data_IF_730449310265
#
_entry.id   IF_730449310265
#
_cell.length_a   1.000
_cell.length_b   1.000
_cell.length_c   1.000
_cell.angle_alpha   90.00
_cell.angle_beta   90.00
_cell.angle_gamma   90.00
#
_symmetry.space_group_name_H-M   'P 1'
#
loop_
_entity.id
_entity.type
_entity.pdbx_description
1 polymer ?
#
# COMPACT_ATOMS: atom_id res chain seq x y z
N UNK A 1 -11.13 -1.70 -2.10
CA UNK A 1 -10.00 -2.36 -3.71
C UNK A 1 -8.43 -1.61 -3.84
N UNK A 2 -7.65 -2.12 -3.21
CA UNK A 2 -6.72 -1.63 -3.32
C UNK A 2 -6.02 -1.58 -4.80
N UNK A 3 -6.46 -0.92 -5.55
CA UNK A 3 -5.64 -0.44 -6.78
C UNK A 3 -4.28 -0.87 -6.50
N UNK A 4 -3.79 -1.71 -6.96
CA UNK A 4 -1.87 -1.41 -7.07
C UNK A 4 -1.91 -0.86 -7.81
N UNK A 5 -1.64 0.69 -7.10
CA UNK A 5 -0.46 1.77 -7.73
C UNK A 5 0.10 0.99 -8.84
N UNK A 6 0.17 1.57 -10.15
CA UNK A 6 1.17 0.93 -10.48
C UNK A 6 3.08 1.40 -10.33
N UNK A 7 3.37 0.24 -10.19
CA UNK A 7 5.49 0.62 -9.90
C UNK A 7 5.13 1.72 -10.49
N UNK A 8 5.73 2.13 -11.74
CA UNK A 8 5.40 3.56 -12.91
C UNK A 8 5.06 4.70 -11.99
N UNK A 9 3.48 4.51 -11.10
CA UNK A 9 2.95 5.79 -10.74
C UNK A 9 3.32 6.12 -9.56
N UNK A 10 4.20 5.02 -8.40
CA UNK A 10 4.30 5.10 -7.43
C UNK A 10 5.67 5.71 -7.56
N UNK A 11 7.01 5.87 -8.18
CA UNK A 11 8.13 6.08 -8.75
C UNK A 11 7.87 7.19 -9.31
N UNK A 12 6.57 7.78 -10.11
CA UNK A 12 6.73 9.03 -10.54
C UNK A 12 6.70 9.81 -9.21
N UNK A 13 5.35 9.47 -8.39
CA UNK A 13 5.21 10.27 -7.61
C UNK A 13 6.38 10.38 -6.59
N UNK A 14 7.04 9.60 -6.04
CA UNK A 14 7.97 9.41 -5.19
C UNK A 14 9.27 10.50 -6.23
N UNK A 15 9.54 10.11 -7.56
CA UNK A 15 10.63 11.20 -8.17
C UNK A 15 10.12 12.92 -8.09
N UNK A 16 8.56 12.86 -7.97
CA UNK A 16 8.05 14.45 -8.05
C UNK A 16 8.29 14.81 -6.68
N UNK A 17 7.99 14.29 -5.75
CA UNK A 17 8.18 14.72 -4.03
C UNK A 17 9.71 14.77 -3.98
N UNK A 18 10.46 14.13 -4.32
CA UNK A 18 11.83 14.17 -3.83
C UNK A 18 12.42 16.16 -5.15
N UNK A 19 12.24 15.84 -6.31
CA UNK A 19 12.30 17.27 -7.03
C UNK A 19 12.16 18.58 -6.26
N UNK A 20 10.98 18.11 -5.28
CA UNK A 20 10.26 19.35 -4.33
C UNK A 20 11.53 19.05 -3.24
N UNK A 21 11.27 18.35 -2.76
CA UNK A 21 12.66 18.27 -1.43
C UNK A 21 13.89 18.88 -1.75
N UNK A 22 14.13 18.63 -3.21
CA UNK A 22 15.51 19.03 -3.47
C UNK A 22 15.51 20.65 -3.59
N UNK A 23 14.83 21.15 -4.13
CA UNK A 23 14.23 22.43 -4.51
C UNK A 23 14.46 23.14 -3.20
N UNK A 24 13.02 23.00 -1.84
CA UNK A 24 13.06 23.39 -0.55
C UNK A 24 14.45 23.07 0.02
N UNK A 25 15.00 22.29 -0.25
CA UNK A 25 16.81 22.27 0.54
C UNK A 25 17.92 23.82 -0.33
N UNK A 26 17.77 23.46 -1.48
CA UNK A 26 18.14 24.82 -2.21
C UNK A 26 18.21 25.69 -1.76
N UNK A 27 16.43 26.37 -1.82
CA UNK A 27 16.00 27.09 -0.79
C UNK A 27 16.57 28.01 0.43
N UNK A 28 17.14 26.91 1.65
CA UNK A 28 17.36 26.99 2.62
C UNK A 28 16.13 26.51 3.60
N UNK A 29 14.74 25.78 2.83
CA UNK A 29 14.04 25.05 4.05
C UNK A 29 14.30 24.41 4.76
N UNK A 30 14.15 24.21 6.12
CA UNK A 30 14.07 23.27 6.99
C UNK A 30 13.39 22.42 6.57
N UNK A 31 12.85 21.13 7.59
CA UNK A 31 12.58 19.70 7.29
C UNK A 31 10.87 19.93 7.26
N UNK A 32 10.63 20.76 8.84
CA UNK A 32 9.36 21.24 9.20
C UNK A 32 8.36 21.77 7.86
N UNK A 33 9.17 22.75 6.94
CA UNK A 33 9.02 23.68 5.76
C UNK A 33 8.77 22.52 4.57
N UNK A 34 9.15 21.17 4.82
CA UNK A 34 9.11 20.42 3.96
C UNK A 34 8.40 19.30 4.43
N UNK A 35 7.71 18.98 5.34
CA UNK A 35 7.15 17.82 5.93
C UNK A 35 6.29 17.23 5.09
N UNK A 36 5.45 17.62 4.03
CA UNK A 36 4.55 17.33 3.56
C UNK A 36 5.25 16.69 2.74
N UNK A 37 5.97 17.21 2.18
CA UNK A 37 7.07 16.27 0.83
C UNK A 37 7.56 14.98 0.84
N UNK A 38 7.94 15.44 1.70
CA UNK A 38 8.59 14.33 2.73
C UNK A 38 8.16 13.46 3.04
N UNK A 39 6.86 13.24 3.65
CA UNK A 39 5.68 12.64 3.89
C UNK A 39 5.30 11.96 2.39
N UNK A 40 4.61 12.58 1.32
CA UNK A 40 4.60 12.11 0.42
C UNK A 40 5.10 11.33 -0.12
N UNK A 41 6.98 11.57 -0.45
CA UNK A 41 8.25 10.12 -0.93
C UNK A 41 8.02 9.37 0.01
N UNK A 42 7.89 9.15 1.36
CA UNK A 42 8.17 7.97 1.91
C UNK A 42 7.05 7.51 1.91
N UNK A 43 5.41 7.50 1.81
CA UNK A 43 4.29 7.08 1.33
C UNK A 43 4.44 6.41 -0.29
N UNK A 44 5.45 7.09 -1.17
CA UNK A 44 5.73 6.40 -2.59
C UNK A 44 6.02 5.47 -2.53
N UNK A 45 7.40 5.27 -1.46
CA UNK A 45 8.49 4.53 -1.55
C UNK A 45 7.90 3.41 -0.56
N UNK A 46 7.06 3.34 -0.01
CA UNK A 46 6.59 2.48 0.90
C UNK A 46 5.46 1.71 -0.26
N UNK A 47 4.66 2.43 -1.35
CA UNK A 47 4.20 1.77 -2.21
C UNK A 47 5.22 1.07 -2.88
N UNK A 48 6.07 1.70 -3.55
CA UNK A 48 7.31 0.68 -4.20
C UNK A 48 7.32 -0.74 -3.70
N UNK A 49 7.94 -0.48 -2.09
CA UNK A 49 8.42 -1.95 -1.94
C UNK A 49 6.98 -2.79 -1.14
N UNK A 50 6.04 -2.36 -1.32
CA UNK A 50 4.79 -3.55 -1.28
C UNK A 50 4.56 -3.78 -2.34
N UNK A 51 4.90 -2.79 -3.90
CA UNK A 51 4.15 -3.56 -5.30
C UNK A 51 5.39 -4.51 -5.72
N UNK A 52 6.83 -4.17 -5.18
CA UNK A 52 7.84 -5.08 -4.93
C UNK A 52 7.44 -6.46 -4.66
N UNK A 53 6.96 -6.73 -3.20
CA UNK A 53 6.65 -7.81 -2.32
C UNK A 53 5.91 -8.78 -3.09
N UNK A 54 4.55 -7.48 -3.56
CA UNK A 54 3.57 -8.57 -4.25
C UNK A 54 3.63 -8.74 -5.91
N UNK A 55 4.90 -8.30 -6.30
CA UNK A 55 5.62 -9.05 -7.72
C UNK A 55 5.81 -10.52 -6.89
N UNK A 56 6.88 -10.25 -5.92
CA UNK A 56 7.73 -11.28 -5.79
C UNK A 56 7.15 -12.77 -5.56
N UNK A 57 6.06 -12.49 -5.11
CA UNK A 57 4.65 -13.28 -4.27
C UNK A 57 3.14 -12.97 -5.03
N UNK A 58 3.22 -12.95 -6.35
CA UNK A 58 1.93 -12.86 -7.22
C UNK A 58 0.52 -13.73 -6.19
N UNK A 59 -0.66 -13.73 -6.72
CA UNK A 59 -1.65 -14.16 -6.11
C UNK A 59 -1.68 -15.25 -7.38
N UNK A 60 -2.29 -16.16 -6.74
CA UNK A 60 -2.42 -17.53 -7.62
C UNK A 60 -2.84 -17.76 -8.94
N UNK A 61 -4.30 -16.83 -8.91
CA UNK A 61 -5.23 -16.37 -10.10
C UNK A 61 -4.32 -15.23 -11.12
N UNK A 62 -3.12 -14.44 -10.18
CA UNK A 62 -2.42 -13.55 -11.04
C UNK A 62 -1.15 -14.44 -12.39
N UNK A 63 -0.57 -15.52 -11.41
CA UNK A 63 0.01 -16.65 -12.21
C UNK A 63 -0.14 -17.32 -13.09
N UNK A 64 -1.63 -17.64 -13.49
CA UNK A 64 -2.31 -18.41 -14.65
C UNK A 64 -2.08 -18.04 -15.56
N UNK A 65 -2.69 -16.11 -15.42
CA UNK A 65 -2.99 -15.61 -16.88
C UNK A 65 -2.08 -14.60 -17.18
N UNK A 66 -0.97 -14.37 -16.39
CA UNK A 66 -0.02 -14.16 -17.13
C UNK A 66 1.46 -14.26 -17.47
N UNK A 67 1.62 -15.31 -18.26
CA UNK A 67 2.35 -15.52 -19.08
C UNK A 67 3.46 -14.88 -20.14
N UNK A 68 3.51 -13.29 -19.73
CA UNK A 68 4.34 -12.59 -20.47
C UNK A 68 4.74 -11.25 -20.33
N UNK A 69 4.63 -11.02 -18.58
CA UNK A 69 4.41 -9.24 -17.71
C UNK A 69 5.62 -9.82 -16.90
N UNK A 70 6.10 -10.84 -16.16
CA UNK A 70 6.49 -10.89 -14.73
C UNK A 70 7.60 -10.45 -14.31
N UNK A 71 8.54 -10.89 -15.67
CA UNK A 71 9.90 -10.66 -15.83
C UNK A 71 10.18 -8.89 -16.34
N UNK A 72 9.37 -8.34 -16.51
CA UNK A 72 9.31 -7.33 -17.28
C UNK A 72 8.62 -6.24 -15.73
N UNK A 73 8.09 -6.98 -15.22
CA UNK A 73 7.59 -6.56 -14.08
C UNK A 73 8.53 -6.63 -12.75
N UNK A 74 9.08 -7.63 -13.03
CA UNK A 74 10.58 -7.80 -11.52
C UNK A 74 11.16 -6.42 -11.85
N UNK A 75 11.57 -6.57 -13.73
CA UNK A 75 12.87 -5.28 -14.05
C UNK A 75 11.95 -3.72 -13.65
N UNK A 76 10.88 -3.86 -13.86
CA UNK A 76 10.80 -2.16 -13.77
C UNK A 76 10.53 -2.21 -12.34
N UNK A 77 10.23 -2.84 -11.22
CA UNK A 77 10.68 -3.14 -9.63
C UNK A 77 11.81 -3.05 -9.09
N UNK A 78 13.18 -3.65 -9.88
CA UNK A 78 14.52 -3.56 -9.26
C UNK A 78 14.99 -2.30 -9.72
N UNK A 79 14.92 -1.77 -11.14
CA UNK A 79 15.02 -0.47 -11.61
C UNK A 79 14.62 1.02 -10.56
N UNK A 80 12.95 0.65 -10.46
CA UNK A 80 12.23 1.86 -9.48
C UNK A 80 12.99 1.57 -8.16
N UNK A 81 13.22 0.25 -7.60
CA UNK A 81 13.87 0.59 -6.11
C UNK A 81 15.09 0.99 -6.11
N UNK A 82 15.84 1.06 -7.12
CA UNK A 82 17.89 1.51 -7.17
C UNK A 82 17.66 2.56 -7.27
N UNK A 83 16.48 3.53 -8.14
CA UNK A 83 16.53 4.57 -7.85
C UNK A 83 15.85 5.61 -7.00
N UNK A 84 15.03 4.48 -6.15
CA UNK A 84 14.55 4.90 -4.74
C UNK A 84 15.94 5.15 -3.82
N UNK A 85 16.75 4.06 -4.00
CA UNK A 85 17.84 4.08 -2.97
C UNK A 85 18.32 5.12 -3.43
N UNK A 86 18.84 5.75 -4.32
CA UNK A 86 20.12 6.70 -4.63
C UNK A 86 19.21 7.89 -4.04
N UNK A 87 18.31 8.35 -4.30
CA UNK A 87 17.21 9.40 -3.60
C UNK A 87 17.21 9.24 -2.23
N UNK A 88 17.24 8.43 -1.67
CA UNK A 88 17.35 8.12 0.13
C UNK A 88 18.89 8.23 0.19
N UNK A 89 20.14 7.74 -0.45
CA UNK A 89 21.54 8.58 -0.07
C UNK A 89 21.08 9.65 -0.13
N UNK A 90 20.94 10.47 -1.38
CA UNK A 90 20.92 11.78 -1.86
C UNK A 90 20.03 12.61 0.13
N UNK A 91 19.14 12.10 -0.05
CA UNK A 91 18.50 12.67 1.02
C UNK A 91 19.66 12.76 2.18
N UNK A 92 19.75 11.69 3.06
CA UNK A 92 20.39 11.31 3.92
C UNK A 92 22.33 12.17 3.75
N UNK A 93 22.59 12.26 2.72
CA UNK A 93 23.90 13.31 2.90
C UNK A 93 22.98 14.61 2.97
N UNK A 94 22.23 15.09 2.71
CA UNK A 94 21.91 16.50 2.97
C UNK A 94 21.54 16.82 4.07
N UNK A 95 20.33 15.91 4.93
CA UNK A 95 19.74 15.58 6.33
C UNK A 95 21.27 16.10 7.04
N UNK A 96 22.19 14.99 6.79
CA UNK A 96 23.69 14.75 7.51
C UNK A 96 24.28 16.06 7.70
N UNK A 97 23.94 17.16 6.19
CA UNK A 97 25.09 17.91 6.13
C UNK A 97 23.97 19.35 6.68
N UNK A 98 22.59 19.22 6.89
CA UNK A 98 22.04 20.78 7.25
C UNK A 98 21.19 20.91 8.97
N UNK A 99 21.43 19.14 8.81
CA UNK A 99 20.33 19.13 10.54
C UNK A 99 21.25 18.64 11.11
N UNK A 100 22.28 17.81 10.81
CA UNK A 100 23.10 16.55 11.90
C UNK A 100 22.84 15.45 11.97
N UNK A 101 23.57 14.59 12.11
CA UNK A 101 23.60 13.04 12.10
C UNK A 101 22.32 12.09 12.70
N UNK A 102 21.93 12.75 13.48
CA UNK A 102 20.59 12.17 13.95
C UNK A 102 19.23 12.60 13.07
N UNK A 103 18.93 13.36 12.47
CA UNK A 103 17.93 13.76 11.89
C UNK A 103 17.65 13.06 10.38
N UNK A 104 18.49 11.83 9.90
CA UNK A 104 18.35 10.91 8.96
C UNK A 104 17.79 9.89 10.04
N UNK A 105 18.26 9.47 10.85
CA UNK A 105 17.28 8.72 11.89
C UNK A 105 16.17 9.17 12.41
N UNK A 106 16.08 10.16 12.89
CA UNK A 106 14.57 10.27 12.80
C UNK A 106 13.31 10.70 11.85
N UNK A 107 13.68 10.56 10.49
CA UNK A 107 13.38 10.52 9.12
C UNK A 107 12.89 9.04 9.08
N UNK A 108 14.52 7.58 9.59
CA UNK A 108 13.59 6.70 9.23
C UNK A 108 12.48 6.21 10.13
N UNK A 109 12.93 6.62 11.66
CA UNK A 109 11.52 6.38 12.65
C UNK A 109 10.53 6.85 12.57
N UNK A 110 9.84 7.59 11.51
CA UNK A 110 8.85 8.20 10.54
C UNK A 110 8.46 7.51 9.89
N UNK A 111 9.48 7.09 9.12
CA UNK A 111 8.75 6.37 7.55
C UNK A 111 8.80 4.80 8.48
N UNK A 112 9.15 4.26 9.42
CA UNK A 112 8.43 2.75 10.07
C UNK A 112 7.39 3.59 10.59
N UNK A 113 7.08 3.92 11.63
CA UNK A 113 5.87 4.55 11.78
C UNK A 113 4.21 4.73 10.61
N UNK A 114 4.40 5.64 9.69
CA UNK A 114 4.08 5.80 8.00
C UNK A 114 3.83 4.17 7.76
N UNK A 115 4.68 3.04 7.80
CA UNK A 115 4.45 1.52 7.37
C UNK A 115 3.30 0.79 8.25
N UNK A 116 4.10 1.00 9.48
CA UNK A 116 3.09 0.26 10.57
C UNK A 116 1.56 0.58 10.76
N UNK A 117 1.64 2.60 10.53
CA UNK A 117 0.17 2.73 10.61
C UNK A 117 -0.67 2.50 9.28
N UNK A 118 -0.11 2.20 8.47
CA UNK A 118 -0.76 1.77 6.90
C UNK A 118 -1.07 0.10 6.77
N UNK A 119 -0.36 -0.49 7.39
CA UNK A 119 -0.05 -1.90 7.75
C UNK A 119 -1.75 -2.38 8.88
N UNK A 120 -1.39 -1.53 9.99
CA UNK A 120 -3.00 -1.45 10.61
C UNK A 120 -4.59 -1.17 9.79
N UNK A 121 -4.22 0.03 9.09
CA UNK A 121 -4.94 0.34 8.46
C UNK A 121 -5.52 -0.55 7.32
N UNK A 122 -4.63 -1.43 6.94
CA UNK A 122 -5.19 -2.75 5.58
C UNK A 122 -5.35 -3.74 6.42
N UNK A 123 -5.10 -4.13 8.13
CA UNK A 123 -5.53 -5.70 9.09
C UNK A 123 -6.84 -5.07 9.36
N UNK A 124 -7.23 -3.75 9.45
CA UNK A 124 -8.23 -3.44 10.08
C UNK A 124 -9.84 -3.19 8.49
N UNK A 125 -9.27 -2.87 7.95
CA UNK A 125 -10.30 -2.93 6.23
C UNK A 125 -10.76 -4.69 6.20
N UNK A 126 -9.54 -5.79 6.33
CA UNK A 126 -10.17 -7.16 6.40
C UNK A 126 -10.45 -7.68 7.22
N UNK A 127 -10.38 -7.61 8.21
CA UNK A 127 -11.08 -7.66 9.73
C UNK A 127 -12.54 -7.35 9.27
N UNK A 128 -12.89 -6.16 9.16
CA UNK A 128 -14.01 -5.32 8.67
C UNK A 128 -14.99 -6.32 7.46
N UNK A 129 -14.24 -6.55 7.05
CA UNK A 129 -14.79 -7.60 5.38
C UNK A 129 -14.83 -8.92 5.53
N UNK A 130 -14.03 -9.54 6.52
CA UNK A 130 -14.55 -10.82 6.46
C UNK A 130 -15.79 -10.74 7.87
N UNK A 131 -16.05 -9.85 8.76
CA UNK A 131 -17.43 -9.79 9.53
C UNK A 131 -18.63 -9.72 8.71
N UNK A 132 -18.22 -8.67 8.09
CA UNK A 132 -19.44 -8.60 6.97
C UNK A 132 -19.28 -9.53 5.81
N UNK A 133 -18.93 -10.81 5.60
CA UNK A 133 -18.89 -11.88 4.80
C UNK A 133 -19.45 -12.96 5.77
N UNK A 134 -19.07 -13.07 6.70
CA UNK A 134 -19.67 -14.00 7.71
C UNK A 134 -21.13 -13.41 7.82
N UNK A 135 -21.71 -12.07 8.43
CA UNK A 135 -22.86 -11.81 8.58
C UNK A 135 -23.91 -11.99 7.09
N UNK A 136 -23.21 -11.63 5.88
CA UNK A 136 -23.84 -12.06 4.97
C UNK A 136 -24.42 -13.62 4.67
N UNK A 137 -23.74 -14.88 4.91
CA UNK A 137 -23.46 -16.31 4.93
C UNK A 137 -24.29 -16.53 5.96
N UNK A 138 -24.55 -15.48 7.37
CA UNK A 138 -25.38 -15.95 8.45
C UNK A 138 -26.83 -15.68 7.89
N UNK A 139 -27.05 -14.54 7.39
CA UNK A 139 -28.39 -14.05 6.91
C UNK A 139 -29.03 -14.96 5.69
N UNK A 140 -28.23 -15.02 4.42
CA UNK A 140 -28.44 -15.82 3.37
C UNK A 140 -29.11 -17.41 4.22
N UNK A 141 -28.46 -18.32 5.26
CA UNK A 141 -28.51 -19.43 5.89
C UNK A 141 -30.06 -19.03 6.67
N UNK A 142 -29.94 -18.40 7.47
CA UNK A 142 -31.45 -18.01 7.96
C UNK A 142 -32.45 -17.94 7.46
N UNK A 143 -32.61 -16.90 5.73
CA UNK A 143 -33.38 -17.03 4.89
C UNK A 143 -33.90 -18.22 4.15
N UNK A 144 -32.97 -19.45 4.10
CA UNK A 144 -33.03 -20.55 3.11
C UNK A 144 -34.11 -21.45 4.52
N UNK A 145 -33.88 -20.99 5.53
CA UNK A 145 -34.19 -21.90 7.01
C UNK A 145 -35.48 -21.69 6.34
N UNK A 146 -36.18 -20.46 7.18
CA UNK A 146 -37.19 -19.78 6.68
C UNK A 146 -38.34 -20.02 5.48
N UNK A 147 -37.46 -20.04 4.27
CA UNK A 147 -38.17 -20.26 3.12
C UNK A 147 -38.81 -21.80 3.52
N UNK A 148 -37.96 -22.69 3.69
CA UNK A 148 -38.52 -24.16 3.67
C UNK A 148 -38.89 -24.36 4.91
N UNK A 149 -39.17 -23.99 5.59
CA UNK A 149 -40.63 -23.84 6.35
C UNK A 149 -41.64 -23.19 6.27
N UNK A 150 -41.83 -22.10 5.38
CA UNK A 150 -42.85 -21.56 4.49
C UNK A 150 -43.22 -22.53 3.56
N UNK A 151 -42.78 -23.12 3.16
CA UNK A 151 -42.77 -23.92 1.53
C UNK A 151 -43.82 -25.43 2.60
N UNK A 152 -43.15 -26.09 3.28
CA UNK A 152 -43.67 -27.30 4.00
C UNK A 152 -45.04 -27.17 4.65
N UNK A 153 -44.71 -25.70 5.33
CA UNK A 153 -46.30 -25.48 5.62
C UNK A 153 -47.14 -25.35 4.48
N UNK A 154 -47.14 -24.70 3.55
CA UNK A 154 -47.98 -24.35 2.38
C UNK A 154 -48.72 -25.81 2.21
N UNK A 155 -47.37 -26.92 1.59
CA UNK A 155 -47.61 -27.99 0.85
C UNK A 155 -48.54 -28.76 2.31
N UNK A 156 -47.93 -28.67 3.25
CA UNK A 156 -48.94 -29.03 4.34
C UNK A 156 -50.62 -28.52 4.67
N UNK A 157 -51.13 -27.18 4.20
CA UNK A 157 -52.06 -26.67 4.19
C UNK A 157 -53.23 -27.04 3.17
N UNK A 158 -52.21 -27.04 1.91
CA UNK A 158 -52.86 -27.52 0.75
C UNK A 158 -53.40 -29.16 0.30
N UNK A 159 -52.95 -30.05 1.07
CA UNK A 159 -53.49 -31.71 1.59
C UNK A 159 -54.76 -31.86 2.07
#
# INVERSE_FOLDING_TARGET
MFDPVSITAAVSIASSAFKTIKEGFALGKDIEGMSKDIGRWMTAVSDVDNAEKMAKNPPIFKKLFSAGSVEEEALNAYVAKKKLQEQRQELKTWLNFTQGPNAYNELLQMEGKIRKDRQEAIYKQQQLRHKIMEYIAIGVLACTIVGVVILVAYLYHNK
#
